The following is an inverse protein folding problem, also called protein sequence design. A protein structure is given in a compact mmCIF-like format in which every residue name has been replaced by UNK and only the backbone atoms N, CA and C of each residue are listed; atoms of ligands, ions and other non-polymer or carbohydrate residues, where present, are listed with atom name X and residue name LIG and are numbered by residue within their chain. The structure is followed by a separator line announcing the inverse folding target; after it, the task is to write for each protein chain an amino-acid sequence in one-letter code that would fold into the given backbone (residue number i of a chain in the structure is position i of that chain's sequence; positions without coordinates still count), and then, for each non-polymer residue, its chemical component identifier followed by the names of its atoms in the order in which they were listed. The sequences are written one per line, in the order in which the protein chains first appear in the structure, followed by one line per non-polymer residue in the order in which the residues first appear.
data_IF_910068810584
#
_entry.id   IF_910068810584
#
_cell.length_a   1.000
_cell.length_b   1.000
_cell.length_c   1.000
_cell.angle_alpha   90.00
_cell.angle_beta   90.00
_cell.angle_gamma   90.00
#
_symmetry.space_group_name_H-M   'P 1'
#
loop_
_entity.id
_entity.type
_entity.pdbx_description
1 polymer ?
#
# COMPACT_ATOMS: atom_id res chain seq x y z
N UNK A 1 46.69 12.53 -3.81
CA UNK A 1 45.43 12.28 -4.32
C UNK A 1 44.29 12.08 -3.28
N UNK A 2 43.56 12.68 -3.59
CA UNK A 2 42.23 12.50 -3.03
C UNK A 2 41.44 11.93 -4.50
N UNK A 3 40.32 10.97 -4.15
CA UNK A 3 38.97 10.42 -3.64
C UNK A 3 38.65 9.46 -2.79
N UNK A 4 37.32 9.63 -1.85
CA UNK A 4 36.20 10.59 -2.12
C UNK A 4 35.28 9.47 -2.28
N UNK A 5 34.38 9.18 -1.34
CA UNK A 5 33.07 8.49 -1.71
C UNK A 5 32.94 7.63 -0.35
N UNK A 6 32.53 7.99 1.20
CA UNK A 6 31.33 8.23 0.93
C UNK A 6 30.13 7.89 0.50
N UNK A 7 29.98 6.58 1.25
CA UNK A 7 28.93 5.57 1.82
C UNK A 7 28.13 6.33 2.73
N UNK A 8 27.37 7.56 2.97
CA UNK A 8 26.79 7.49 3.51
C UNK A 8 25.61 6.80 3.97
N UNK A 9 25.71 6.07 5.33
CA UNK A 9 24.52 4.87 5.77
C UNK A 9 22.87 5.25 6.30
N UNK A 10 23.29 7.08 5.89
CA UNK A 10 21.37 7.55 5.91
C UNK A 10 21.23 7.70 4.42
N UNK A 11 20.48 6.39 4.07
CA UNK A 11 19.35 6.64 3.41
C UNK A 11 18.02 7.05 4.14
N UNK A 12 17.51 8.18 4.61
CA UNK A 12 15.99 8.52 5.17
C UNK A 12 15.25 7.98 3.65
N UNK A 13 15.29 6.40 4.34
CA UNK A 13 14.17 5.76 3.47
C UNK A 13 12.56 6.46 3.98
N UNK A 14 12.17 7.38 3.49
CA UNK A 14 10.93 8.21 3.93
C UNK A 14 9.88 7.28 5.00
N UNK A 15 9.66 7.14 5.85
CA UNK A 15 8.58 6.46 6.68
C UNK A 15 7.51 6.01 5.65
N UNK A 16 7.10 4.63 5.61
CA UNK A 16 5.92 4.22 5.00
C UNK A 16 5.01 5.25 4.87
N UNK A 17 4.35 6.09 4.52
CA UNK A 17 2.86 6.41 4.80
C UNK A 17 1.80 5.27 4.94
N UNK A 18 1.06 5.61 5.80
CA UNK A 18 0.02 4.44 6.17
C UNK A 18 -1.10 4.21 4.94
N UNK A 19 -1.43 5.44 4.06
CA UNK A 19 -1.92 5.60 3.06
C UNK A 19 -1.17 4.71 1.87
N UNK A 20 -0.05 4.46 1.85
CA UNK A 20 0.91 3.25 0.66
C UNK A 20 0.24 2.33 1.16
N UNK A 21 0.14 1.83 2.35
CA UNK A 21 -0.17 0.23 2.79
C UNK A 21 -1.84 -0.26 2.26
N UNK A 22 -2.30 1.35 2.59
CA UNK A 22 -4.00 1.52 2.58
C UNK A 22 -4.49 1.05 0.75
N UNK A 23 -3.48 1.39 0.25
CA UNK A 23 -3.18 1.49 -1.41
C UNK A 23 -3.76 0.07 -1.98
N UNK A 24 -2.72 -0.72 -1.15
CA UNK A 24 -2.20 -2.01 -1.30
C UNK A 24 -3.76 -2.92 -1.19
N UNK A 25 -4.29 -2.27 0.27
CA UNK A 25 -5.72 -2.84 0.66
C UNK A 25 -6.36 -2.76 -0.62
N UNK A 26 -6.60 -1.52 -0.78
CA UNK A 26 -7.45 -1.08 -1.96
C UNK A 26 -7.43 -1.55 -3.35
N UNK A 27 -6.43 -1.77 -3.94
CA UNK A 27 -6.09 -2.33 -5.24
C UNK A 27 -6.58 -3.71 -5.09
N UNK A 28 -6.06 -4.32 -4.09
CA UNK A 28 -6.40 -5.87 -3.47
C UNK A 28 -7.88 -6.13 -3.52
N UNK A 29 -8.15 -5.60 -2.75
CA UNK A 29 -10.03 -5.56 -2.81
C UNK A 29 -10.79 -5.25 -4.25
N UNK A 30 -9.84 -4.24 -5.00
CA UNK A 30 -10.88 -3.89 -6.44
C UNK A 30 -10.61 -5.58 -7.52
N UNK A 31 -9.61 -6.13 -6.74
CA UNK A 31 -9.07 -7.64 -7.88
C UNK A 31 -7.95 -7.55 -8.87
N UNK A 32 -7.20 -6.36 -8.40
CA UNK A 32 -5.69 -5.58 -8.92
C UNK A 32 -5.02 -7.11 -8.06
N UNK A 33 -4.88 -8.40 -8.29
CA UNK A 33 -4.47 -8.87 -7.09
C UNK A 33 -2.89 -9.17 -8.16
N UNK A 34 -2.44 -9.35 -9.13
CA UNK A 34 -1.58 -9.93 -10.13
C UNK A 34 -0.56 -9.50 -9.61
N UNK A 35 0.50 -9.89 -9.50
CA UNK A 35 2.49 -9.76 -8.54
C UNK A 35 2.47 -8.63 -9.44
N UNK A 36 2.99 -8.79 -11.16
CA UNK A 36 3.32 -7.27 -12.06
C UNK A 36 2.26 -6.03 -12.09
N UNK A 37 0.96 -6.12 -11.76
CA UNK A 37 -0.05 -5.36 -11.56
C UNK A 37 -0.13 -4.56 -10.41
N UNK A 38 -0.03 -5.57 -9.16
CA UNK A 38 0.09 -5.23 -8.03
C UNK A 38 1.29 -3.85 -7.52
N UNK A 39 2.39 -4.73 -8.06
CA UNK A 39 3.97 -4.05 -7.85
C UNK A 39 3.86 -2.59 -8.73
N UNK A 40 3.54 -2.78 -9.99
CA UNK A 40 3.21 -1.44 -11.16
C UNK A 40 2.59 -0.15 -10.51
N UNK A 41 1.85 -0.26 -9.70
CA UNK A 41 0.32 0.34 -8.72
C UNK A 41 0.93 0.92 -7.35
N UNK A 42 1.72 0.14 -6.71
CA UNK A 42 1.59 0.16 -4.98
C UNK A 42 3.66 -0.06 -4.93
N UNK A 43 4.15 0.63 -3.97
CA UNK A 43 5.41 0.35 -3.52
C UNK A 43 5.20 -0.36 -3.21
N UNK A 44 6.97 -0.93 -3.39
CA UNK A 44 7.44 -2.32 -2.96
C UNK A 44 6.83 -2.71 -1.47
N UNK A 45 7.58 -1.49 -0.58
CA UNK A 45 7.80 -2.11 0.74
C UNK A 45 6.57 -1.89 1.10
N UNK A 46 5.29 -1.25 0.61
CA UNK A 46 4.08 -1.21 1.22
C UNK A 46 3.23 -2.40 1.16
N UNK A 47 3.59 -3.25 -0.49
CA UNK A 47 2.99 -4.63 -0.21
C UNK A 47 4.11 -5.41 0.67
N UNK A 48 5.59 -5.46 0.80
CA UNK A 48 6.34 -5.87 2.29
C UNK A 48 5.59 -5.92 3.46
N UNK A 49 5.34 -4.52 3.60
CA UNK A 49 4.62 -4.53 4.85
C UNK A 49 3.26 -5.53 5.09
N UNK A 50 2.20 -5.18 4.09
CA UNK A 50 1.17 -5.47 4.17
C UNK A 50 1.23 -7.39 4.44
N UNK A 51 2.24 -7.77 3.67
CA UNK A 51 2.35 -9.23 3.47
C UNK A 51 2.96 -9.74 5.23
N UNK A 52 3.75 -8.54 5.68
CA UNK A 52 4.22 -9.14 7.11
C UNK A 52 3.22 -8.69 7.89
N UNK A 53 2.09 -8.14 8.08
CA UNK A 53 0.98 -7.50 8.68
C UNK A 53 0.28 -8.81 8.61
N UNK A 54 0.34 -9.73 7.46
CA UNK A 54 -1.33 -10.63 7.28
C UNK A 54 -2.30 -9.90 7.04
N UNK A 55 -2.02 -8.75 6.05
CA UNK A 55 -3.10 -8.08 5.90
C UNK A 55 -3.56 -9.33 4.04
N UNK A 56 -2.65 -8.85 3.22
CA UNK A 56 -2.78 -9.70 2.40
C UNK A 56 -1.35 -11.18 2.55
N UNK A 57 -2.05 -12.31 1.70
CA UNK A 57 -1.58 -13.55 1.50
C UNK A 57 -0.87 -13.18 -0.06
N UNK A 58 0.76 -13.77 0.19
CA UNK A 58 1.32 -14.40 -1.25
C UNK A 58 0.38 -14.64 -2.41
N UNK A 59 0.77 -14.27 -3.61
CA UNK A 59 0.28 -14.93 -4.88
C UNK A 59 1.06 -16.84 -4.72
N UNK A 60 0.37 -17.65 -5.02
CA UNK A 60 0.52 -18.87 -4.83
C UNK A 60 0.17 -19.68 -6.60
N UNK A 61 1.54 -20.12 -6.92
CA UNK A 61 2.24 -20.35 -8.52
C UNK A 61 1.49 -19.12 -9.42
N UNK A 62 1.41 -19.69 -10.61
CA UNK A 62 0.88 -18.75 -11.62
C UNK A 62 -0.72 -18.01 -11.97
N UNK A 63 -1.40 -18.96 -11.09
CA UNK A 63 -2.71 -18.34 -11.31
C UNK A 63 -3.57 -17.86 -9.94
N UNK A 64 -2.86 -17.94 -8.72
CA UNK A 64 -3.47 -17.35 -7.62
C UNK A 64 -2.94 -15.98 -7.35
N UNK A 65 -3.02 -14.69 -7.97
CA UNK A 65 -2.51 -13.50 -7.59
C UNK A 65 -2.98 -13.26 -5.92
N UNK A 66 -2.38 -12.12 -4.96
CA UNK A 66 -2.30 -11.40 -3.72
C UNK A 66 -3.78 -12.00 -3.17
N UNK A 67 -4.22 -12.22 -2.68
CA UNK A 67 -5.36 -12.78 -1.53
C UNK A 67 -5.64 -11.50 -0.62
N UNK A 68 -6.59 -10.43 -0.38
CA UNK A 68 -7.17 -9.90 0.92
C UNK A 68 -7.42 -10.81 1.82
N UNK A 69 -7.03 -10.91 3.09
CA UNK A 69 -7.36 -11.28 4.34
C UNK A 69 -8.59 -11.02 5.09
N UNK A 70 -9.08 -11.38 6.08
CA UNK A 70 -10.19 -10.76 6.42
C UNK A 70 -10.16 -9.49 7.48
N UNK A 71 -8.34 -9.61 8.15
CA UNK A 71 -7.86 -8.97 8.75
C UNK A 71 -7.74 -7.44 7.94
N UNK A 72 -6.66 -7.63 6.23
CA UNK A 72 -6.72 -6.42 5.40
C UNK A 72 -7.87 -6.03 5.24
N UNK A 73 -9.00 -6.65 4.89
CA UNK A 73 -10.66 -6.03 4.75
C UNK A 73 -10.99 -5.58 5.84
N UNK A 74 -10.64 -5.87 7.36
CA UNK A 74 -11.46 -4.98 7.81
C UNK A 74 -10.66 -3.60 7.56
N UNK A 75 -9.40 -3.74 8.20
CA UNK A 75 -8.75 -2.64 7.99
C UNK A 75 -9.47 -1.47 7.16
N UNK A 76 -9.29 -1.82 6.05
CA UNK A 76 -9.89 -1.07 4.68
C UNK A 76 -10.57 -0.49 4.65
N UNK A 77 -11.99 -1.47 5.05
CA UNK A 77 -13.39 -0.78 5.61
C UNK A 77 -13.86 -0.05 6.44
N UNK A 78 -13.14 -0.02 7.92
CA UNK A 78 -12.59 1.36 8.57
C UNK A 78 -12.12 1.80 8.19
N UNK A 79 -11.29 2.29 7.57
CA UNK A 79 -10.90 3.59 6.66
C UNK A 79 -11.37 3.91 5.57
N UNK A 80 -12.08 3.44 5.15
CA UNK A 80 -13.31 4.16 4.23
C UNK A 80 -14.58 4.31 5.12
N UNK A 81 -14.92 3.88 5.69
CA UNK A 81 -16.26 4.66 6.42
C UNK A 81 -15.77 6.03 7.17
N UNK A 82 -14.61 5.97 7.64
CA UNK A 82 -14.21 7.02 8.54
C UNK A 82 -13.56 8.65 7.02
N UNK A 83 -12.88 8.04 5.65
CA UNK A 83 -12.61 8.91 4.80
C UNK A 83 -14.00 9.21 3.48
N UNK A 84 -14.70 8.59 4.00
CA UNK A 84 -15.72 8.64 2.03
C UNK A 84 -16.00 9.57 2.02
N UNK A 85 -15.75 9.92 0.75
CA UNK A 85 -16.25 11.52 0.39
C UNK A 85 -18.10 11.91 0.96
N UNK A 86 -18.28 13.48 1.08
CA UNK A 86 -19.49 13.65 1.48
C UNK A 86 -19.53 13.12 2.99
N UNK A 87 -18.45 13.10 3.91
CA UNK A 87 -18.23 12.78 5.44
C UNK A 87 -18.20 14.41 5.67
N UNK A 88 -17.58 15.55 5.14
CA UNK A 88 -17.65 17.00 5.74
C UNK A 88 -16.31 17.59 6.20
N UNK A 89 -15.27 16.52 5.23
CA UNK A 89 -13.98 17.27 5.37
C UNK A 89 -13.28 17.60 4.13
N UNK A 90 -12.78 18.39 3.77
CA UNK A 90 -11.55 18.51 2.94
C UNK A 90 -10.53 17.80 3.09
N UNK A 91 -9.78 17.93 4.57
CA UNK A 91 -8.84 17.67 4.37
C UNK A 91 -8.53 16.21 4.48
N UNK A 92 -9.08 15.26 3.92
CA UNK A 92 -9.44 13.86 3.41
C UNK A 92 -8.86 13.69 2.56
N UNK A 93 -9.19 14.39 1.50
CA UNK A 93 -9.69 14.63 -0.05
C UNK A 93 -8.16 14.40 -0.71
N UNK A 94 -7.43 14.29 0.17
CA UNK A 94 -5.64 13.95 -0.82
C UNK A 94 -4.95 12.61 0.31
N UNK A 95 -5.65 12.00 0.88
CA UNK A 95 -5.46 10.97 2.08
C UNK A 95 -6.71 10.01 1.10
N UNK A 96 -7.93 10.18 0.31
CA UNK A 96 -9.08 9.48 0.00
C UNK A 96 -7.85 9.53 -1.39
N UNK A 97 -7.02 10.23 -2.60
CA UNK A 97 -6.64 10.32 -3.58
C UNK A 97 -5.15 9.38 -3.42
N UNK A 98 -4.87 9.15 -2.53
CA UNK A 98 -3.94 8.80 -2.18
C UNK A 98 -3.71 7.24 -2.36
N UNK A 99 -4.87 6.38 -1.70
CA UNK A 99 -5.37 5.52 -1.39
C UNK A 99 -6.11 4.93 -2.78
N UNK A 100 -6.75 5.54 -3.14
CA UNK A 100 -7.86 5.60 -4.82
C UNK A 100 -7.36 5.58 -6.09
N UNK A 101 -6.42 6.68 -6.41
CA UNK A 101 -5.94 7.28 -7.34
C UNK A 101 -6.99 7.25 -8.26
N UNK A 102 -8.16 8.48 -7.35
CA UNK A 102 -9.39 9.07 -8.49
C UNK A 102 -8.74 10.18 -9.60
#
# INVERSE_FOLDING_TARGET
MQAGRFFDESRDDPELPETAVLRVLWMTAQGMVWPWLLQSMCRRDAIKHALQAELIWAPVGDHLGYHITDEGRRRIMAWYQDHRPGAGADEDADDWRAVTMR
#
